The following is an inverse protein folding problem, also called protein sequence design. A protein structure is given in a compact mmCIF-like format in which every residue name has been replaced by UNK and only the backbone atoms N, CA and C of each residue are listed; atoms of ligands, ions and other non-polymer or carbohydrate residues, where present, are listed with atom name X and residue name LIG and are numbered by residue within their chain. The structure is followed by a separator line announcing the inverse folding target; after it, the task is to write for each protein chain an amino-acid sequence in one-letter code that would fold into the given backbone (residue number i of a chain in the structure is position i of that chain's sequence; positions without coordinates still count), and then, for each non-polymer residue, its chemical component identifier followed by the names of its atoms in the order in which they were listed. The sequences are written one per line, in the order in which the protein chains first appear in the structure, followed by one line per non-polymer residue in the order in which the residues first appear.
data_IF_579247483181
#
_entry.id   IF_579247483181
#
_cell.length_a   1.000
_cell.length_b   1.000
_cell.length_c   1.000
_cell.angle_alpha   90.00
_cell.angle_beta   90.00
_cell.angle_gamma   90.00
#
_symmetry.space_group_name_H-M   'P 1'
#
loop_
_entity.id
_entity.type
_entity.pdbx_description
1 polymer ?
#
# COMPACT_ATOMS: atom_id res chain seq x y z
N UNK A 1 22.88 -46.67 -0.54
CA UNK A 1 22.99 -45.14 -0.97
C UNK A 1 23.70 -44.67 0.51
N UNK A 2 25.04 -44.04 0.41
CA UNK A 2 25.92 -43.63 1.25
C UNK A 2 24.48 -42.46 1.91
N UNK A 3 24.72 -42.16 3.48
CA UNK A 3 24.34 -41.43 3.84
C UNK A 3 24.18 -40.04 3.69
N UNK A 4 25.88 -39.62 3.47
CA UNK A 4 25.81 -38.33 2.70
C UNK A 4 25.34 -37.40 1.30
N UNK A 5 24.87 -39.00 0.87
CA UNK A 5 24.32 -38.63 -0.41
C UNK A 5 22.99 -38.66 -0.70
N UNK A 6 22.46 -39.25 0.91
CA UNK A 6 20.60 -38.97 0.64
C UNK A 6 20.45 -37.28 1.09
N UNK A 7 21.44 -37.00 2.03
CA UNK A 7 20.83 -35.70 2.31
C UNK A 7 21.00 -34.66 1.31
N UNK A 8 22.15 -34.99 0.44
CA UNK A 8 21.85 -33.83 -0.71
C UNK A 8 20.97 -33.98 -1.29
N UNK A 9 20.23 -35.03 -1.85
CA UNK A 9 18.97 -34.84 -2.69
C UNK A 9 18.12 -34.24 -2.46
N UNK A 10 18.36 -35.00 -0.71
CA UNK A 10 17.03 -34.24 -0.08
C UNK A 10 17.07 -33.06 0.06
N UNK A 11 18.52 -32.03 0.18
CA UNK A 11 18.20 -30.49 0.37
C UNK A 11 18.10 -30.20 -1.04
N UNK A 12 18.17 -30.82 -2.08
CA UNK A 12 18.34 -30.58 -3.67
C UNK A 12 16.66 -30.40 -4.03
N UNK A 13 15.45 -31.58 -3.25
CA UNK A 13 14.78 -31.82 -3.35
C UNK A 13 13.90 -30.80 -2.47
N UNK A 14 14.27 -30.11 -1.60
CA UNK A 14 13.54 -29.11 -0.99
C UNK A 14 13.66 -27.43 -1.12
N UNK A 15 14.22 -27.60 -1.95
CA UNK A 15 15.05 -26.66 -3.14
C UNK A 15 16.50 -25.48 -1.93
N UNK A 16 17.03 -26.01 -1.11
CA UNK A 16 18.00 -25.92 -0.30
C UNK A 16 18.93 -25.49 -1.20
N UNK A 17 19.51 -26.60 -2.02
CA UNK A 17 20.48 -26.48 -3.42
C UNK A 17 19.71 -25.91 -4.31
N UNK A 18 20.47 -25.45 -5.61
CA UNK A 18 20.97 -25.03 -6.97
C UNK A 18 21.46 -26.38 -7.46
N UNK A 19 21.03 -26.84 -8.46
CA UNK A 19 21.65 -27.75 -9.40
C UNK A 19 23.34 -27.51 -9.70
N UNK A 20 23.75 -26.33 -9.53
CA UNK A 20 25.35 -26.19 -9.44
C UNK A 20 25.50 -26.48 -8.17
N UNK A 21 25.01 -25.81 -6.74
CA UNK A 21 25.30 -25.68 -5.27
C UNK A 21 25.42 -27.49 -4.78
N UNK A 22 24.72 -28.49 -5.72
CA UNK A 22 24.77 -29.87 -5.65
C UNK A 22 25.70 -30.26 -6.19
N UNK A 23 26.17 -29.97 -7.30
CA UNK A 23 27.34 -30.32 -8.12
C UNK A 23 28.98 -30.15 -7.10
N UNK A 24 28.54 -28.66 -6.41
CA UNK A 24 30.03 -28.28 -5.91
C UNK A 24 29.85 -28.84 -5.13
N UNK A 25 28.77 -29.49 -4.28
CA UNK A 25 29.24 -30.08 -2.24
C UNK A 25 29.64 -31.27 -2.90
N UNK A 26 28.51 -31.90 -4.15
CA UNK A 26 28.71 -33.96 -4.29
C UNK A 26 30.91 -33.81 -4.21
N UNK A 27 30.91 -32.55 -5.07
CA UNK A 27 32.79 -32.68 -5.62
C UNK A 27 33.47 -32.40 -3.94
N UNK A 28 33.03 -31.56 -3.06
CA UNK A 28 33.92 -31.34 -1.54
C UNK A 28 33.86 -32.67 -0.77
N UNK A 29 32.64 -33.10 -1.15
CA UNK A 29 32.35 -34.43 -0.10
C UNK A 29 32.71 -35.93 -0.39
N UNK A 30 33.94 -35.83 -2.04
CA UNK A 30 34.25 -36.64 -2.50
C UNK A 30 33.44 -38.32 -3.11
N UNK A 31 32.57 -37.56 -3.77
CA UNK A 31 31.89 -38.39 -4.58
C UNK A 31 32.58 -38.67 -5.90
N UNK A 32 32.49 -39.80 -6.37
CA UNK A 32 32.87 -39.88 -7.56
C UNK A 32 31.82 -39.62 -8.91
N UNK A 33 32.61 -39.19 -10.10
CA UNK A 33 32.04 -38.37 -11.33
C UNK A 33 31.04 -39.39 -11.66
N UNK A 34 31.53 -40.60 -11.64
CA UNK A 34 30.13 -42.05 -11.60
C UNK A 34 28.57 -41.63 -11.15
N UNK A 35 29.19 -41.62 -9.25
CA UNK A 35 27.98 -41.44 -8.77
C UNK A 35 27.01 -40.04 -8.96
N UNK A 36 27.45 -38.99 -9.13
CA UNK A 36 26.88 -37.59 -9.52
C UNK A 36 26.54 -37.66 -10.91
N UNK A 37 26.97 -38.52 -11.90
CA UNK A 37 26.24 -39.17 -13.31
C UNK A 37 24.90 -39.73 -13.18
N UNK A 38 25.21 -40.80 -12.39
CA UNK A 38 23.78 -41.37 -11.49
C UNK A 38 22.72 -40.82 -11.00
N UNK A 39 23.20 -40.09 -9.81
CA UNK A 39 22.63 -38.45 -9.40
C UNK A 39 21.79 -37.52 -10.43
N UNK A 40 22.02 -37.27 -11.37
CA UNK A 40 22.15 -36.39 -12.25
C UNK A 40 21.08 -36.82 -13.64
N UNK A 41 21.28 -38.04 -13.66
CA UNK A 41 20.42 -39.03 -14.51
C UNK A 41 19.08 -39.28 -13.32
N UNK A 42 18.92 -39.65 -12.51
CA UNK A 42 18.25 -40.13 -11.11
C UNK A 42 17.01 -38.33 -11.30
N UNK A 43 17.98 -37.67 -11.00
CA UNK A 43 17.04 -35.98 -10.90
C UNK A 43 16.64 -35.91 -12.18
N UNK A 44 17.39 -36.05 -13.36
CA UNK A 44 16.40 -35.68 -14.95
C UNK A 44 15.23 -36.66 -14.99
N UNK A 45 14.91 -37.52 -14.38
CA UNK A 45 14.19 -38.75 -14.99
C UNK A 45 12.91 -38.64 -13.98
N UNK A 46 13.48 -37.98 -13.21
CA UNK A 46 11.92 -37.24 -12.22
C UNK A 46 11.32 -36.25 -12.56
N UNK A 47 12.57 -35.00 -13.69
CA UNK A 47 12.09 -33.95 -13.51
C UNK A 47 11.83 -33.62 -15.40
N UNK A 48 11.83 -34.79 -15.43
CA UNK A 48 10.53 -35.17 -17.17
C UNK A 48 9.28 -34.20 -16.88
N UNK A 49 9.05 -33.07 -16.96
CA UNK A 49 7.65 -33.17 -16.43
C UNK A 49 6.68 -34.12 -17.59
N UNK A 50 5.66 -34.75 -17.07
CA UNK A 50 4.41 -35.48 -17.72
C UNK A 50 4.29 -33.82 -18.65
N UNK A 51 4.07 -34.13 -19.92
CA UNK A 51 3.48 -32.80 -20.93
C UNK A 51 2.26 -32.36 -20.07
N UNK A 52 2.49 -31.16 -19.65
CA UNK A 52 1.69 -30.44 -18.65
C UNK A 52 0.45 -30.29 -19.84
N UNK A 53 -0.96 -30.69 -19.13
CA UNK A 53 -2.34 -30.96 -20.10
C UNK A 53 -2.09 -29.43 -20.24
N UNK A 54 -2.37 -28.96 -21.78
CA UNK A 54 -2.52 -27.67 -22.19
C UNK A 54 -3.67 -26.72 -21.71
N UNK A 55 -3.38 -25.73 -20.61
CA UNK A 55 -4.29 -25.35 -19.69
C UNK A 55 -5.31 -25.20 -20.65
N UNK A 56 -6.73 -25.93 -20.08
CA UNK A 56 -7.85 -25.57 -20.37
C UNK A 56 -7.83 -23.79 -20.99
N UNK A 57 -7.72 -23.51 -22.24
CA UNK A 57 -7.82 -22.07 -22.83
C UNK A 57 -8.62 -21.01 -21.87
N UNK A 58 -7.96 -19.76 -21.27
CA UNK A 58 -8.47 -18.92 -20.21
C UNK A 58 -9.96 -18.65 -21.07
N UNK A 59 -10.95 -18.81 -20.78
CA UNK A 59 -12.47 -18.69 -21.59
C UNK A 59 -12.16 -16.93 -21.62
N UNK A 60 -12.52 -16.77 -23.17
CA UNK A 60 -12.62 -15.52 -23.92
C UNK A 60 -13.09 -14.25 -22.64
N UNK A 61 -14.44 -14.50 -22.23
CA UNK A 61 -15.16 -14.26 -21.16
C UNK A 61 -14.67 -14.13 -19.54
N UNK A 62 -13.60 -14.77 -19.33
CA UNK A 62 -13.29 -14.96 -17.72
C UNK A 62 -13.16 -13.51 -17.37
N UNK A 63 -13.01 -12.77 -16.18
CA UNK A 63 -13.05 -11.51 -15.39
C UNK A 63 -11.80 -11.55 -16.14
N UNK A 64 -10.39 -12.70 -16.24
CA UNK A 64 -8.71 -12.23 -16.02
C UNK A 64 -8.69 -11.71 -17.80
N UNK A 65 -9.71 -12.28 -18.72
CA UNK A 65 -9.57 -11.87 -20.23
C UNK A 65 -10.49 -10.30 -20.28
N UNK A 66 -11.24 -10.63 -19.44
CA UNK A 66 -11.81 -9.04 -19.89
C UNK A 66 -11.28 -7.94 -19.37
N UNK A 67 -10.65 -7.91 -18.33
CA UNK A 67 -9.71 -6.61 -17.65
C UNK A 67 -8.18 -6.59 -18.48
N UNK A 68 -7.88 -7.70 -19.11
CA UNK A 68 -6.68 -8.08 -19.45
C UNK A 68 -6.76 -7.50 -20.60
N UNK A 69 -7.57 -7.80 -21.65
CA UNK A 69 -7.83 -7.65 -23.20
C UNK A 69 -8.39 -6.18 -23.08
N UNK A 70 -9.22 -5.48 -22.16
CA UNK A 70 -9.61 -4.14 -21.90
C UNK A 70 -8.23 -3.06 -21.83
N UNK A 71 -7.11 -3.61 -21.13
CA UNK A 71 -5.90 -2.91 -20.70
C UNK A 71 -5.61 -2.72 -21.89
N UNK A 72 -5.20 -4.02 -22.53
CA UNK A 72 -4.38 -3.97 -23.93
C UNK A 72 -5.09 -3.23 -24.78
N UNK A 73 -5.88 -3.16 -25.24
CA UNK A 73 -7.03 -2.52 -26.05
C UNK A 73 -6.83 -0.96 -26.07
N UNK A 74 -6.92 -0.42 -24.77
CA UNK A 74 -6.64 0.87 -24.25
C UNK A 74 -7.94 1.14 -23.86
N UNK A 75 -9.16 0.21 -24.03
CA UNK A 75 -10.13 0.57 -23.53
C UNK A 75 -10.44 1.08 -22.03
N UNK A 76 -9.82 0.51 -21.28
CA UNK A 76 -9.20 0.91 -19.69
C UNK A 76 -7.71 1.45 -19.51
N UNK A 77 -8.01 2.15 -18.13
CA UNK A 77 -7.06 3.16 -18.09
C UNK A 77 -6.18 2.81 -16.85
N UNK A 78 -5.49 2.79 -16.14
CA UNK A 78 -4.71 2.29 -14.52
C UNK A 78 -3.98 4.00 -14.35
N UNK A 79 -4.35 3.99 -13.51
CA UNK A 79 -4.91 5.48 -12.55
C UNK A 79 -3.76 5.05 -11.42
N UNK A 80 -2.72 5.85 -11.55
CA UNK A 80 -2.19 5.62 -10.13
C UNK A 80 -2.22 6.82 -9.22
N UNK A 81 -2.25 6.14 -8.22
CA UNK A 81 -3.49 7.18 -7.08
C UNK A 81 -2.34 7.15 -5.67
N UNK A 82 -1.20 7.25 -5.71
CA UNK A 82 0.23 6.94 -4.95
C UNK A 82 0.80 8.73 -5.00
N UNK A 83 0.99 9.15 -3.71
CA UNK A 83 2.44 9.94 -3.20
C UNK A 83 3.33 9.20 -3.98
N UNK A 84 4.30 10.09 -4.47
CA UNK A 84 5.58 9.99 -4.79
C UNK A 84 6.62 10.12 -3.37
N UNK A 85 7.07 8.79 -3.10
CA UNK A 85 8.10 8.80 -1.87
C UNK A 85 9.48 9.36 -2.27
N UNK A 86 9.82 10.71 -1.71
CA UNK A 86 10.97 10.89 -1.61
C UNK A 86 11.68 11.52 -0.96
N UNK A 87 13.09 11.61 -0.59
CA UNK A 87 13.41 12.51 1.21
C UNK A 87 12.98 14.23 0.64
N UNK A 88 12.91 14.30 -0.25
CA UNK A 88 12.06 15.93 -0.78
C UNK A 88 10.73 15.84 -0.55
N UNK A 89 9.83 15.65 -0.48
CA UNK A 89 8.34 15.13 0.15
C UNK A 89 8.12 15.05 1.00
N UNK A 90 7.16 15.91 1.62
CA UNK A 90 6.54 15.96 2.80
C UNK A 90 5.86 14.23 3.21
N UNK A 91 6.62 13.11 2.92
CA UNK A 91 6.31 11.99 3.18
C UNK A 91 6.07 11.13 4.75
N UNK A 92 6.51 12.04 5.42
CA UNK A 92 6.73 11.32 6.66
C UNK A 92 6.49 12.16 7.90
N UNK A 93 5.57 11.40 8.78
CA UNK A 93 5.38 12.17 9.95
C UNK A 93 6.05 12.69 10.77
N UNK A 94 5.32 14.13 11.25
CA UNK A 94 6.15 15.03 11.69
C UNK A 94 7.12 14.58 13.12
N UNK A 95 6.82 13.69 13.65
CA UNK A 95 7.21 12.88 14.90
C UNK A 95 8.08 11.76 14.53
N UNK A 96 8.15 11.16 13.49
CA UNK A 96 8.80 9.89 12.89
C UNK A 96 10.24 10.31 12.22
N UNK A 97 11.13 9.13 12.33
CA UNK A 97 12.41 9.15 11.17
C UNK A 97 11.64 9.36 10.03
N UNK A 98 12.54 10.63 9.15
CA UNK A 98 12.13 10.76 8.01
C UNK A 98 12.65 9.46 6.99
N UNK A 99 11.61 9.60 6.05
CA UNK A 99 12.15 8.79 4.60
C UNK A 99 13.51 9.42 4.33
N UNK A 100 14.96 8.46 3.75
CA UNK A 100 16.02 8.49 3.21
C UNK A 100 16.54 7.33 2.43
N UNK A 101 16.55 7.67 1.33
CA UNK A 101 17.47 6.68 0.37
C UNK A 101 18.93 7.18 0.33
N UNK A 102 19.73 6.02 0.72
CA UNK A 102 21.20 5.38 1.22
C UNK A 102 21.40 5.09 0.14
N UNK A 103 22.46 5.64 -1.01
CA UNK A 103 23.23 5.09 -2.14
C UNK A 103 24.45 3.90 -1.07
N UNK A 104 23.94 2.78 -2.35
CA UNK A 104 25.14 1.60 -1.80
C UNK A 104 25.81 0.91 -2.73
N UNK A 105 25.55 1.27 -3.99
CA UNK A 105 26.32 0.41 -5.25
C UNK A 105 25.49 1.46 -6.19
N UNK A 106 26.84 2.07 -7.20
CA UNK A 106 26.63 2.89 -8.28
C UNK A 106 27.94 2.29 -9.03
N UNK A 107 27.35 2.51 -10.51
CA UNK A 107 28.45 2.18 -11.37
C UNK A 107 29.99 2.64 -11.52
N UNK A 108 30.43 3.88 -10.72
CA UNK A 108 31.08 4.68 -10.33
C UNK A 108 31.42 4.91 -9.14
N UNK A 109 32.20 4.62 -8.04
CA UNK A 109 32.67 4.80 -6.49
C UNK A 109 32.72 6.41 -6.51
N UNK A 110 32.08 6.71 -5.46
CA UNK A 110 32.71 8.52 -5.17
C UNK A 110 33.19 8.13 -3.74
N UNK A 111 33.36 9.04 -3.30
CA UNK A 111 34.36 9.34 -1.47
C UNK A 111 33.72 10.73 -1.41
N UNK A 112 33.92 11.36 -0.08
CA UNK A 112 34.19 12.41 0.68
C UNK A 112 35.23 12.90 -0.16
N UNK A 113 35.38 14.56 0.51
CA UNK A 113 36.50 15.40 0.52
C UNK A 113 37.31 14.57 1.33
N UNK A 114 37.27 13.60 2.39
CA UNK A 114 38.36 12.93 3.54
C UNK A 114 38.52 11.74 2.79
N UNK A 115 37.94 11.06 1.71
CA UNK A 115 38.55 9.94 1.52
C UNK A 115 37.36 9.24 1.82
N UNK A 116 36.21 9.12 2.46
CA UNK A 116 35.60 7.97 3.16
C UNK A 116 34.45 7.89 1.91
N UNK A 117 33.84 6.03 1.45
CA UNK A 117 33.25 6.20 0.47
C UNK A 117 32.00 6.40 0.59
N UNK A 118 30.84 7.60 -0.32
CA UNK A 118 29.73 8.21 -0.40
C UNK A 118 28.87 7.13 -0.98
N UNK A 119 29.43 6.10 -2.00
CA UNK A 119 29.22 4.91 -2.76
C UNK A 119 29.44 4.46 -3.13
N UNK A 120 29.71 2.43 -3.10
CA UNK A 120 30.65 2.06 -3.35
C UNK A 120 30.06 1.99 -4.91
N UNK A 121 31.58 1.45 -5.60
CA UNK A 121 31.39 0.99 -7.03
C UNK A 121 30.92 -0.23 -7.18
N UNK A 122 29.61 -0.62 -7.96
CA UNK A 122 29.46 -2.01 -8.57
C UNK A 122 28.99 -2.30 -10.18
N UNK A 123 28.20 -3.27 -10.44
CA UNK A 123 27.69 -3.62 -11.56
C UNK A 123 26.08 -2.84 -11.39
N UNK A 124 25.92 -3.09 -10.59
CA UNK A 124 24.30 -2.01 -10.24
C UNK A 124 23.94 -0.77 -9.50
N UNK A 125 22.84 -0.11 -10.08
CA UNK A 125 22.55 1.19 -8.82
C UNK A 125 21.69 0.08 -7.84
N UNK A 126 22.01 0.59 -6.45
CA UNK A 126 21.40 -0.07 -5.42
C UNK A 126 21.39 1.16 -4.07
N UNK A 127 20.32 0.83 -3.77
CA UNK A 127 20.20 2.20 -2.37
C UNK A 127 19.33 1.20 -1.31
N UNK A 128 19.56 2.36 -0.16
CA UNK A 128 18.63 1.57 1.14
C UNK A 128 18.07 2.54 1.33
N UNK A 129 17.05 2.02 1.86
CA UNK A 129 15.78 2.85 2.40
C UNK A 129 15.60 2.44 3.91
N UNK A 130 15.78 3.97 4.59
CA UNK A 130 14.75 4.03 5.71
C UNK A 130 13.81 4.58 6.19
N UNK A 131 12.79 4.27 6.10
CA UNK A 131 10.83 4.11 6.37
C UNK A 131 10.37 3.72 7.16
N UNK A 132 9.15 4.40 7.47
CA UNK A 132 8.29 3.98 8.51
C UNK A 132 7.27 3.52 8.06
N UNK A 133 5.80 2.95 8.81
CA UNK A 133 5.22 2.38 8.00
C UNK A 133 4.00 3.19 7.39
N UNK A 134 4.17 4.26 7.82
CA UNK A 134 3.39 5.49 7.54
C UNK A 134 3.95 6.67 6.49
N UNK A 135 5.03 6.36 5.49
CA UNK A 135 5.44 7.16 4.74
C UNK A 135 5.10 6.92 3.75
N UNK A 136 4.69 7.83 2.89
CA UNK A 136 3.73 8.14 1.71
C UNK A 136 2.15 7.88 1.64
N UNK A 137 1.75 6.79 0.20
CA UNK A 137 0.66 6.16 0.63
C UNK A 137 0.53 4.96 1.13
N UNK A 138 -0.25 5.31 2.22
CA UNK A 138 0.54 3.75 3.45
C UNK A 138 -0.92 3.29 3.55
N UNK A 139 -1.30 1.99 4.44
CA UNK A 139 -2.19 1.23 5.01
C UNK A 139 -2.08 1.16 6.45
N UNK A 140 -3.43 1.72 6.98
CA UNK A 140 -3.57 0.52 8.56
C UNK A 140 -4.03 -0.37 8.43
N UNK A 141 -3.93 -1.26 9.61
CA UNK A 141 -4.28 -2.46 9.72
C UNK A 141 -4.26 -2.59 11.24
N UNK A 142 -5.61 -2.91 12.00
CA UNK A 142 -5.97 -2.81 13.01
C UNK A 142 -5.36 -2.98 14.08
N UNK A 143 -4.09 -4.07 14.04
CA UNK A 143 -2.81 -3.06 15.70
C UNK A 143 -2.70 -2.27 15.31
N UNK A 144 -2.24 -0.63 14.42
CA UNK A 144 -2.16 0.36 14.21
C UNK A 144 -2.50 1.14 15.63
N UNK A 145 -3.76 0.30 15.81
CA UNK A 145 -4.56 1.48 17.04
C UNK A 145 -5.49 0.35 17.98
N UNK A 146 -5.59 -0.39 17.44
CA UNK A 146 -6.01 -1.96 18.26
C UNK A 146 -5.39 -2.82 19.46
N UNK A 147 -4.97 -2.59 20.57
CA UNK A 147 -3.67 -3.35 21.41
C UNK A 147 -4.41 -4.84 21.37
N UNK A 148 -3.46 -6.03 21.13
CA UNK A 148 -4.07 -7.20 21.47
C UNK A 148 -4.29 -7.78 22.71
N UNK A 149 -5.44 -9.02 22.66
CA UNK A 149 -5.93 -8.82 23.82
C UNK A 149 -4.72 -9.32 25.48
N UNK A 150 -5.48 -8.75 26.06
CA UNK A 150 -4.83 -8.31 27.91
C UNK A 150 -3.90 -6.90 27.90
N UNK A 151 -3.78 -6.32 27.08
CA UNK A 151 -3.54 -4.92 26.74
C UNK A 151 -4.83 -3.37 26.29
N UNK A 152 -4.95 -2.69 27.43
CA UNK A 152 -5.95 -1.69 27.58
C UNK A 152 -4.64 -0.58 27.50
N UNK A 153 -5.47 0.20 26.49
CA UNK A 153 -5.15 1.49 26.67
C UNK A 153 -6.00 2.77 26.84
N UNK A 154 -5.49 3.88 27.39
CA UNK A 154 -6.98 4.98 27.08
C UNK A 154 -7.55 5.15 25.63
N UNK A 155 -8.73 5.08 25.46
CA UNK A 155 -8.90 5.49 24.31
C UNK A 155 -9.59 3.52 23.43
N UNK A 156 -8.83 2.54 24.03
CA UNK A 156 -8.76 1.47 22.94
C UNK A 156 -8.45 -0.16 24.01
N UNK A 157 -9.58 -0.31 23.78
CA UNK A 157 -9.18 -2.28 24.56
C UNK A 157 -8.81 -2.94 23.45
N UNK A 158 -8.16 -3.80 24.38
CA UNK A 158 -7.17 -5.12 23.88
C UNK A 158 -8.26 -5.95 22.92
N UNK A 159 -7.84 -6.54 22.05
CA UNK A 159 -9.38 -7.09 21.22
C UNK A 159 -8.63 -8.65 20.40
N UNK A 160 -8.79 -9.25 19.99
CA UNK A 160 -8.41 -10.25 18.78
C UNK A 160 -8.11 -9.82 17.73
N UNK A 161 -8.45 -8.68 16.76
CA UNK A 161 -8.59 -7.65 16.00
C UNK A 161 -6.91 -6.78 16.24
N UNK A 162 -6.70 -6.94 17.31
CA UNK A 162 -5.46 -6.20 17.88
C UNK A 162 -4.06 -7.38 17.48
N UNK A 163 -4.24 -8.22 16.69
CA UNK A 163 -3.24 -9.80 16.68
C UNK A 163 -3.63 -9.92 15.10
N UNK A 164 -4.34 -9.12 14.33
CA UNK A 164 -4.62 -9.26 12.78
C UNK A 164 -3.56 -8.17 12.14
N UNK A 165 -2.56 -8.91 11.56
CA UNK A 165 -1.45 -7.81 11.48
C UNK A 165 -1.44 -8.10 9.71
N UNK A 166 -0.85 -6.83 9.27
CA UNK A 166 -1.12 -6.83 7.41
C UNK A 166 -0.68 -8.09 6.79
N UNK A 167 0.39 -8.56 7.39
CA UNK A 167 0.08 -9.97 6.44
C UNK A 167 -0.03 -11.09 6.06
N UNK A 168 -1.61 -10.79 7.03
CA UNK A 168 -2.75 -12.45 8.13
C UNK A 168 -3.82 -11.98 6.71
N UNK A 169 -3.83 -10.75 6.34
CA UNK A 169 -5.27 -10.09 5.62
C UNK A 169 -5.10 -10.87 3.84
N UNK A 170 -5.70 -11.12 3.67
CA UNK A 170 -6.20 -11.59 2.30
C UNK A 170 -6.19 -10.26 0.83
N UNK A 171 -5.76 -10.24 0.07
CA UNK A 171 -5.32 -8.98 -0.60
C UNK A 171 -6.70 -8.34 -0.89
N UNK A 172 -8.32 -9.37 -1.50
CA UNK A 172 -8.90 -8.99 -1.57
C UNK A 172 -9.84 -7.89 -0.63
N UNK A 173 -9.16 -7.80 0.64
CA UNK A 173 -9.87 -6.92 1.80
C UNK A 173 -9.65 -5.54 1.47
N UNK A 174 -8.79 -4.99 0.95
CA UNK A 174 -7.93 -4.01 0.28
C UNK A 174 -7.81 -3.72 -1.00
N UNK A 175 -9.43 -4.01 -1.76
CA UNK A 175 -9.35 -4.30 -3.44
C UNK A 175 -10.93 -4.00 -3.43
N UNK A 176 -11.51 -3.61 -4.13
CA UNK A 176 -12.71 -3.32 -4.25
C UNK A 176 -13.43 -2.40 -5.22
N UNK A 177 -14.74 -1.72 -5.70
CA UNK A 177 -15.45 -1.67 -6.32
C UNK A 177 -15.61 0.43 -5.51
N UNK A 178 -14.69 1.47 -6.53
CA UNK A 178 -14.40 2.73 -5.24
C UNK A 178 -15.84 3.37 -5.29
N UNK A 179 -15.75 4.02 -4.45
CA UNK A 179 -17.00 5.04 -4.25
C UNK A 179 -16.26 6.35 -4.14
N UNK A 180 -16.41 7.04 -5.31
CA UNK A 180 -15.42 8.77 -4.92
C UNK A 180 -16.79 10.11 -4.08
N UNK A 181 -16.02 9.90 -3.11
CA UNK A 181 -17.44 11.24 -2.13
C UNK A 181 -16.93 12.33 -1.99
N UNK A 182 -17.47 13.14 -3.00
CA UNK A 182 -16.94 14.31 -3.33
C UNK A 182 -16.87 15.18 -1.89
N UNK A 183 -15.60 15.34 -0.88
CA UNK A 183 -15.75 16.35 0.53
C UNK A 183 -15.03 17.39 -0.05
N UNK A 184 -14.90 18.03 -1.08
CA UNK A 184 -14.49 19.11 -0.91
C UNK A 184 -14.92 20.39 -0.56
N UNK A 185 -16.49 20.71 -0.77
CA UNK A 185 -17.00 21.59 0.00
C UNK A 185 -16.99 21.53 1.60
N UNK A 186 -16.92 20.50 2.24
CA UNK A 186 -16.64 20.20 3.09
C UNK A 186 -15.51 20.81 3.99
N UNK A 187 -14.68 20.64 3.46
CA UNK A 187 -12.96 20.84 3.21
C UNK A 187 -12.78 22.77 3.04
N UNK A 188 -13.64 23.12 2.09
CA UNK A 188 -13.48 24.84 1.67
C UNK A 188 -14.24 25.23 2.91
N UNK A 189 -15.03 24.82 3.27
CA UNK A 189 -16.28 25.48 4.79
C UNK A 189 -15.60 25.35 5.91
N UNK A 190 -14.13 24.56 5.81
CA UNK A 190 -13.22 24.42 7.39
C UNK A 190 -12.59 25.94 7.44
N UNK A 191 -12.28 26.50 8.35
CA UNK A 191 -11.76 27.66 8.35
C UNK A 191 -10.81 27.56 10.00
N UNK A 192 -11.34 26.51 10.64
CA UNK A 192 -10.93 26.47 11.74
C UNK A 192 -9.40 26.17 12.17
N UNK A 193 -8.46 27.00 12.44
CA UNK A 193 -7.06 26.51 12.75
C UNK A 193 -6.87 24.97 13.11
N UNK A 194 -5.97 24.24 13.04
CA UNK A 194 -5.57 22.99 14.03
C UNK A 194 -6.95 21.84 14.07
N UNK A 195 -7.90 22.15 13.47
CA UNK A 195 -9.59 21.25 13.11
C UNK A 195 -9.60 20.20 11.50
N UNK A 196 -9.89 19.73 11.73
CA UNK A 196 -9.98 18.90 10.99
C UNK A 196 -12.01 19.16 9.96
N UNK A 197 -12.11 19.18 8.55
CA UNK A 197 -13.31 19.04 8.62
C UNK A 197 -14.19 17.15 8.05
N UNK A 198 -14.67 17.73 9.37
CA UNK A 198 -15.37 16.16 9.84
C UNK A 198 -16.67 15.50 9.02
N UNK A 199 -15.93 14.31 8.57
CA UNK A 199 -17.24 13.56 7.56
C UNK A 199 -18.11 12.99 8.47
N UNK A 200 -19.33 13.29 9.34
CA UNK A 200 -20.03 12.99 9.77
C UNK A 200 -21.21 12.12 9.26
N UNK A 201 -21.97 11.17 10.21
CA UNK A 201 -22.87 10.05 9.55
C UNK A 201 -24.25 10.72 9.00
N UNK A 202 -24.39 11.67 9.63
CA UNK A 202 -25.50 12.85 9.23
C UNK A 202 -25.29 13.60 7.79
N UNK A 203 -24.00 13.97 7.50
CA UNK A 203 -23.54 14.28 6.53
C UNK A 203 -22.95 13.15 5.08
N UNK A 204 -22.67 12.13 5.83
CA UNK A 204 -22.84 10.78 4.88
C UNK A 204 -24.25 10.54 4.33
N UNK A 205 -25.29 10.25 5.30
CA UNK A 205 -26.34 9.65 4.85
C UNK A 205 -27.10 10.47 3.99
N UNK A 206 -26.84 11.96 4.23
CA UNK A 206 -27.33 12.77 2.80
C UNK A 206 -26.59 13.04 1.86
N UNK A 207 -25.95 12.42 1.93
CA UNK A 207 -24.83 11.84 0.34
C UNK A 207 -25.13 10.51 -0.35
N UNK A 208 -25.12 9.60 0.53
CA UNK A 208 -26.06 8.61 0.29
C UNK A 208 -27.37 8.64 -0.43
N UNK A 209 -28.13 9.70 0.17
CA UNK A 209 -29.67 9.90 -0.71
C UNK A 209 -29.54 10.81 -1.88
N UNK A 210 -28.24 10.80 -2.21
CA UNK A 210 -28.02 11.88 -3.61
C UNK A 210 -27.44 10.74 -4.94
N UNK A 211 -26.25 9.95 -3.89
CA UNK A 211 -25.34 9.16 -4.83
C UNK A 211 -25.42 7.83 -5.06
N UNK A 212 -26.26 7.52 -3.68
CA UNK A 212 -26.93 6.04 -3.77
C UNK A 212 -26.09 5.38 -2.62
N UNK A 213 -26.43 4.10 -1.78
CA UNK A 213 -25.93 3.77 -0.47
C UNK A 213 -24.81 2.94 -0.81
N UNK A 214 -24.04 2.84 -0.33
CA UNK A 214 -22.67 2.00 -0.04
C UNK A 214 -23.07 0.45 -0.10
N UNK A 215 -22.46 -0.13 -0.71
CA UNK A 215 -22.60 -1.57 -1.03
C UNK A 215 -21.51 -2.31 -0.51
N UNK A 216 -21.78 -4.03 -0.05
CA UNK A 216 -20.69 -4.59 0.30
C UNK A 216 -19.77 -4.60 -0.79
N UNK A 217 -18.56 -4.52 -0.47
CA UNK A 217 -17.38 -4.32 -1.54
C UNK A 217 -17.23 -3.25 -1.85
N UNK A 218 -17.72 -1.89 -1.84
CA UNK A 218 -17.68 -0.76 -2.00
C UNK A 218 -16.13 -0.16 -1.44
N UNK A 219 -15.47 0.54 -1.69
CA UNK A 219 -14.34 1.02 -1.65
C UNK A 219 -14.76 2.70 -1.29
N UNK A 220 -15.25 3.22 -0.61
CA UNK A 220 -15.62 4.82 -0.35
C UNK A 220 -14.10 5.54 -0.46
N UNK A 221 -13.94 6.39 -0.89
CA UNK A 221 -13.03 7.53 -1.09
C UNK A 221 -13.35 8.67 -0.54
N UNK A 222 -13.07 9.11 0.33
CA UNK A 222 -12.96 10.61 0.69
C UNK A 222 -12.00 11.76 -0.39
N UNK A 223 -13.18 12.20 -1.26
CA UNK A 223 -12.10 12.64 -2.12
C UNK A 223 -12.15 14.57 -1.57
N UNK A 224 -10.96 15.34 -1.04
CA UNK A 224 -11.36 16.78 -0.90
C UNK A 224 -10.41 17.62 -1.47
N UNK A 225 -9.70 16.76 -2.12
CA UNK A 225 -8.26 17.30 -3.22
C UNK A 225 -7.20 17.99 -2.03
N UNK A 226 -7.30 16.97 -1.23
CA UNK A 226 -6.22 17.51 0.12
C UNK A 226 -4.68 17.49 -0.63
N UNK A 227 -4.52 16.01 -0.92
CA UNK A 227 -3.10 16.01 -1.27
C UNK A 227 -2.56 16.56 -2.60
N UNK A 228 -3.96 16.59 -3.57
CA UNK A 228 -3.77 17.53 -4.67
C UNK A 228 -3.42 19.01 -4.40
N UNK A 229 -3.63 19.35 -3.12
CA UNK A 229 -3.67 20.83 -3.38
C UNK A 229 -2.26 21.56 -2.56
N UNK A 230 -1.67 20.26 -1.59
CA UNK A 230 -0.74 20.31 -0.40
C UNK A 230 0.26 19.36 -0.76
N UNK A 231 0.38 18.55 -1.56
CA UNK A 231 1.23 17.70 -1.42
C UNK A 231 2.46 18.43 -2.56
N UNK A 232 3.55 18.52 -1.89
CA UNK A 232 4.64 19.55 -3.69
C UNK A 232 5.83 19.06 -2.59
N UNK A 233 6.94 18.87 -3.63
CA UNK A 233 8.18 19.19 -3.44
C UNK A 233 9.07 20.09 -2.33
N UNK A 234 9.38 20.02 -1.46
CA UNK A 234 10.07 21.31 -0.86
C UNK A 234 10.87 22.50 -1.84
N UNK A 235 11.29 23.31 -1.77
CA UNK A 235 10.94 23.88 -0.71
C UNK A 235 9.34 24.15 -0.58
N UNK A 236 8.13 24.29 -1.69
CA UNK A 236 7.08 24.21 -1.55
C UNK A 236 6.30 23.55 -0.51
N UNK A 237 6.31 22.44 -0.59
CA UNK A 237 6.20 21.43 0.68
C UNK A 237 6.57 21.66 1.80
N UNK A 238 7.48 23.14 2.37
CA UNK A 238 8.56 23.59 3.27
C UNK A 238 8.69 22.22 4.56
N UNK A 239 9.20 21.43 4.58
CA UNK A 239 9.14 20.10 5.90
C UNK A 239 8.83 20.92 7.73
N UNK A 240 8.67 22.24 7.48
CA UNK A 240 8.52 22.62 8.81
C UNK A 240 7.32 24.04 8.71
N UNK A 241 6.24 23.86 7.81
CA UNK A 241 5.54 25.06 7.47
C UNK A 241 4.70 24.59 6.56
N UNK A 242 4.54 22.88 5.87
CA UNK A 242 3.56 22.67 4.57
C UNK A 242 2.39 22.84 5.45
N UNK A 243 1.46 22.61 3.87
CA UNK A 243 0.38 22.78 4.19
C UNK A 243 -0.42 21.47 4.60
N UNK A 244 0.13 20.25 3.84
CA UNK A 244 -0.30 19.01 3.96
C UNK A 244 -0.25 18.05 5.37
N UNK A 245 0.69 18.68 6.36
CA UNK A 245 1.29 18.05 7.40
C UNK A 245 1.25 18.75 8.80
N UNK A 246 2.60 20.11 8.66
CA UNK A 246 3.43 20.22 9.88
C UNK A 246 2.09 21.95 10.00
N UNK A 247 1.52 22.79 9.09
CA UNK A 247 0.94 24.08 9.55
C UNK A 247 -0.46 23.41 10.24
N UNK A 248 -1.19 22.43 9.77
CA UNK A 248 -2.50 22.04 10.22
C UNK A 248 -2.20 21.06 11.67
N UNK A 249 -1.01 20.31 12.02
CA UNK A 249 -0.98 19.56 13.11
C UNK A 249 -0.28 19.91 13.80
N UNK A 250 0.45 20.49 13.69
CA UNK A 250 1.75 20.62 14.53
C UNK A 250 1.77 22.11 14.84
N UNK A 251 1.87 23.21 14.19
CA UNK A 251 1.82 24.79 14.51
C UNK A 251 0.60 25.21 14.68
N UNK A 252 -0.95 24.40 13.82
CA UNK A 252 -2.27 24.65 14.14
C UNK A 252 -2.38 26.00 13.68
N UNK A 253 -1.57 26.57 12.68
CA UNK A 253 -1.78 26.99 11.96
C UNK A 253 -2.85 27.73 10.51
N UNK A 254 -3.22 26.16 10.28
CA UNK A 254 -4.24 25.96 8.89
C UNK A 254 -5.16 25.48 9.41
N UNK A 255 -6.30 24.76 9.16
CA UNK A 255 -7.19 24.19 8.56
C UNK A 255 -6.68 22.86 8.33
N UNK A 256 -7.38 21.61 8.91
CA UNK A 256 -6.78 20.40 8.70
C UNK A 256 -7.58 20.26 7.56
N UNK A 257 -7.30 18.27 6.95
CA UNK A 257 -7.59 17.79 6.21
C UNK A 257 -9.43 17.31 6.33
N UNK A 258 -9.78 16.87 5.53
CA UNK A 258 -11.18 15.74 5.53
C UNK A 258 -10.92 14.64 6.51
N UNK A 259 -11.34 14.26 7.39
CA UNK A 259 -11.51 13.42 8.18
C UNK A 259 -12.68 12.62 8.51
N UNK A 260 -13.23 11.43 8.73
CA UNK A 260 -14.59 11.09 9.18
C UNK A 260 -14.52 10.75 10.66
N UNK A 261 -15.98 11.02 10.93
CA UNK A 261 -15.94 10.77 12.91
C UNK A 261 -16.27 9.20 12.94
N UNK A 262 -16.10 8.82 14.08
CA UNK A 262 -16.04 7.91 14.60
C UNK A 262 -18.03 7.01 14.33
N UNK A 263 -18.79 8.14 14.41
CA UNK A 263 -19.96 7.45 13.72
C UNK A 263 -20.29 7.74 12.46
N UNK A 264 -19.72 7.77 12.09
CA UNK A 264 -19.55 7.73 9.97
C UNK A 264 -18.96 6.28 9.71
N UNK A 265 -17.46 5.99 10.45
CA UNK A 265 -17.18 4.44 10.91
C UNK A 265 -18.60 3.81 11.30
N UNK A 266 -18.90 3.53 12.00
CA UNK A 266 -20.05 2.94 12.28
C UNK A 266 -21.17 3.02 11.47
N UNK A 267 -21.44 3.55 10.35
CA UNK A 267 -22.69 4.01 9.22
C UNK A 267 -21.87 2.78 8.26
N UNK A 268 -20.49 3.01 7.90
CA UNK A 268 -19.94 1.92 6.75
C UNK A 268 -19.92 0.69 7.20
N UNK A 269 -19.66 0.43 8.69
CA UNK A 269 -19.92 -0.97 9.06
C UNK A 269 -21.13 -1.46 8.77
N UNK A 270 -21.97 -0.87 9.13
CA UNK A 270 -23.42 -1.35 8.83
C UNK A 270 -23.78 -1.22 7.16
N UNK A 271 -23.28 -0.81 6.58
CA UNK A 271 -22.83 -0.74 5.02
C UNK A 271 -22.05 -2.02 4.54
N UNK A 272 -21.51 -3.01 5.47
CA UNK A 272 -20.64 -3.60 4.93
C UNK A 272 -19.29 -3.34 4.45
N UNK A 273 -18.87 -2.31 4.46
CA UNK A 273 -17.61 -1.53 4.13
C UNK A 273 -16.68 -2.37 4.78
N UNK A 274 -15.55 -2.26 4.09
CA UNK A 274 -14.49 -3.28 5.16
C UNK A 274 -12.78 -2.56 4.90
N UNK A 275 -13.04 -1.60 3.45
CA UNK A 275 -12.03 -0.47 3.24
C UNK A 275 -12.02 0.68 2.99
N UNK A 276 -11.70 1.48 3.36
CA UNK A 276 -11.99 3.26 3.11
C UNK A 276 -10.50 3.46 2.66
N UNK A 277 -10.67 4.84 2.06
CA UNK A 277 -9.46 5.28 1.37
C UNK A 277 -9.45 6.88 1.57
N UNK A 278 -8.65 7.55 1.80
CA UNK A 278 -8.76 9.13 2.13
C UNK A 278 -7.66 9.80 1.33
N UNK A 279 -7.72 11.19 0.63
CA UNK A 279 -6.82 11.80 0.09
C UNK A 279 -5.80 12.62 0.98
N UNK A 280 -6.26 12.52 2.05
CA UNK A 280 -5.47 13.42 3.10
C UNK A 280 -4.15 12.28 3.77
N UNK A 281 -3.63 12.93 4.77
CA UNK A 281 -2.30 12.24 5.21
C UNK A 281 -2.86 11.57 6.05
N UNK A 282 -3.88 11.53 6.85
CA UNK A 282 -4.66 10.29 7.98
C UNK A 282 -6.25 10.44 7.74
N UNK A 283 -6.59 9.54 8.53
CA UNK A 283 -8.06 9.02 8.35
C UNK A 283 -8.33 9.81 9.57
N UNK A 284 -7.21 10.25 10.90
CA UNK A 284 -7.56 10.71 12.15
C UNK A 284 -8.01 12.17 11.75
N UNK A 285 -8.61 12.89 12.82
CA UNK A 285 -8.72 14.24 12.94
C UNK A 285 -7.39 14.61 13.37
N UNK A 286 -6.81 16.28 12.91
CA UNK A 286 -5.48 16.79 13.13
C UNK A 286 -5.61 17.23 14.98
N UNK A 287 -6.94 16.96 15.82
CA UNK A 287 -7.05 17.50 16.78
C UNK A 287 -7.43 16.33 17.93
N UNK A 288 -7.19 15.15 17.42
CA UNK A 288 -7.08 13.55 17.96
C UNK A 288 -7.66 12.72 17.04
N UNK A 289 -6.14 11.77 16.84
CA UNK A 289 -6.62 10.78 16.10
C UNK A 289 -7.16 9.46 15.83
N UNK A 290 -6.90 9.23 17.36
CA UNK A 290 -7.10 8.09 17.87
C UNK A 290 -8.30 7.64 17.68
N UNK A 291 -9.63 8.53 18.04
CA UNK A 291 -11.20 7.98 18.14
C UNK A 291 -11.47 7.29 16.60
N UNK A 292 -11.51 8.14 16.04
CA UNK A 292 -11.51 7.75 14.30
C UNK A 292 -10.89 6.24 14.05
N UNK A 293 -9.73 6.28 14.61
CA UNK A 293 -9.07 5.26 14.46
C UNK A 293 -9.59 3.75 14.80
N UNK A 294 -9.97 3.65 16.09
CA UNK A 294 -10.52 2.51 16.93
C UNK A 294 -11.78 2.63 16.64
N UNK A 295 -12.97 3.37 15.80
CA UNK A 295 -14.18 3.34 15.64
C UNK A 295 -13.82 2.35 14.01
N UNK A 296 -13.19 2.75 13.42
CA UNK A 296 -13.39 1.50 12.39
C UNK A 296 -12.47 0.78 12.33
N UNK A 297 -11.34 0.63 13.26
CA UNK A 297 -10.59 -0.74 13.31
C UNK A 297 -11.06 -2.01 13.53
N UNK A 298 -12.03 -1.58 14.70
CA UNK A 298 -12.39 -2.59 16.00
C UNK A 298 -13.77 -3.57 15.12
N UNK A 299 -13.89 -3.23 13.54
CA UNK A 299 -14.71 -4.29 12.70
C UNK A 299 -13.83 -4.79 12.06
N UNK A 300 -12.59 -4.07 12.26
CA UNK A 300 -11.65 -5.03 10.99
C UNK A 300 -11.78 -4.44 9.57
N UNK A 301 -11.85 -3.22 9.85
CA UNK A 301 -11.79 -2.27 8.98
C UNK A 301 -10.13 -2.29 8.43
N UNK A 302 -9.62 -1.91 7.08
CA UNK A 302 -8.21 -0.88 7.10
C UNK A 302 -8.60 -0.13 6.13
N UNK A 303 -7.58 0.60 6.25
CA UNK A 303 -7.40 2.04 5.53
C UNK A 303 -6.22 2.87 4.67
N UNK A 304 -6.25 3.00 3.69
CA UNK A 304 -5.35 4.01 2.62
C UNK A 304 -5.66 5.28 2.98
N UNK A 305 -4.24 5.90 3.15
CA UNK A 305 -3.80 7.49 3.79
C UNK A 305 -2.75 7.73 2.48
N UNK A 306 -3.30 8.74 2.38
CA UNK A 306 -2.68 9.85 1.57
C UNK A 306 -2.42 9.08 0.13
N UNK A 307 -3.84 9.24 -0.50
CA UNK A 307 -4.18 8.72 -1.72
C UNK A 307 -4.04 10.30 -2.68
N UNK A 308 -3.94 10.66 -4.08
CA UNK A 308 -3.69 11.83 -5.23
C UNK A 308 -4.36 11.36 -6.15
N UNK A 309 -4.42 12.12 -7.44
CA UNK A 309 -4.94 11.77 -8.50
C UNK A 309 -6.44 11.44 -8.05
N UNK A 310 -7.32 11.51 -6.88
CA UNK A 310 -8.38 10.71 -6.98
C UNK A 310 -9.42 11.52 -8.00
N UNK A 311 -9.36 12.76 -8.19
CA UNK A 311 -10.07 13.38 -8.77
C UNK A 311 -10.41 13.08 -10.52
N UNK A 312 -9.63 12.14 -10.95
CA UNK A 312 -9.54 11.59 -12.17
C UNK A 312 -10.26 10.25 -12.06
N UNK A 313 -10.80 10.04 -11.13
CA UNK A 313 -11.64 8.34 -10.88
C UNK A 313 -13.38 9.50 -10.83
N UNK A 314 -13.94 8.62 -11.68
CA UNK A 314 -15.71 8.76 -11.81
C UNK A 314 -16.27 8.70 -10.44
N UNK A 315 -17.09 8.88 -10.04
CA UNK A 315 -18.28 9.14 -9.20
C UNK A 315 -18.14 6.99 -8.54
N UNK A 316 -18.53 6.36 -9.72
CA UNK A 316 -18.42 5.05 -9.27
C UNK A 316 -18.18 4.43 -10.69
N UNK A 317 -17.90 3.12 -10.87
CA UNK A 317 -17.42 2.53 -11.82
C UNK A 317 -16.09 2.56 -12.34
N UNK A 318 -15.13 2.32 -11.46
CA UNK A 318 -13.99 1.99 -11.51
C UNK A 318 -13.46 0.59 -10.98
N UNK A 319 -12.19 0.02 -10.16
CA UNK A 319 -11.95 -0.77 -9.25
C UNK A 319 -10.90 -1.06 -8.90
N UNK A 320 -10.86 -0.31 -7.58
CA UNK A 320 -9.67 0.23 -6.69
C UNK A 320 -8.18 -0.89 -6.13
N UNK A 321 -7.77 -0.97 -6.07
CA UNK A 321 -6.69 -1.93 -5.58
C UNK A 321 -4.83 -1.17 -5.08
N UNK A 322 -5.17 -1.94 -3.51
CA UNK A 322 -3.74 -1.44 -2.87
C UNK A 322 -3.00 -2.33 -3.28
N UNK A 323 -2.14 -2.20 -3.00
CA UNK A 323 -0.73 -3.55 -3.00
C UNK A 323 0.34 -2.94 -1.70
N UNK A 324 -0.01 -3.41 -0.41
CA UNK A 324 0.92 -3.08 0.63
C UNK A 324 2.25 -3.85 0.32
N UNK A 325 3.83 -3.78 0.27
CA UNK A 325 4.71 -4.23 0.77
C UNK A 325 3.94 -5.41 2.24
N UNK A 326 4.78 -6.76 2.15
CA UNK A 326 4.33 -7.52 3.32
C UNK A 326 5.53 -7.82 4.07
N UNK A 327 5.22 -7.34 5.16
CA UNK A 327 6.27 -7.33 6.26
C UNK A 327 5.45 -7.98 7.62
N UNK A 328 6.25 -9.12 7.81
CA UNK A 328 5.56 -9.81 9.16
C UNK A 328 5.52 -9.48 10.01
N UNK A 329 4.40 -9.11 10.53
CA UNK A 329 3.75 -8.51 11.73
C UNK A 329 2.98 -7.14 11.58
N UNK A 330 2.90 -6.40 10.78
CA UNK A 330 2.75 -5.17 9.97
C UNK A 330 1.72 -4.81 10.60
N UNK A 331 1.68 -3.63 11.54
CA UNK A 331 0.57 -2.91 12.20
C UNK A 331 0.26 -2.14 11.22
N UNK A 332 0.65 -1.08 10.18
CA UNK A 332 0.74 -0.41 9.19
C UNK A 332 1.37 -0.76 8.08
N UNK A 333 1.44 -0.28 6.85
CA UNK A 333 2.18 -0.12 5.62
C UNK A 333 2.59 0.32 4.29
N UNK A 334 3.17 0.70 3.71
CA UNK A 334 3.22 1.12 2.21
C UNK A 334 3.31 0.42 1.16
N UNK A 335 2.82 1.18 0.59
CA UNK A 335 2.36 0.52 -0.60
C UNK A 335 2.09 1.01 -2.12
N UNK A 336 1.28 0.50 -3.33
CA UNK A 336 0.87 1.06 -3.99
C UNK A 336 -0.49 1.22 -4.63
N UNK A 337 -1.53 2.55 -4.26
CA UNK A 337 -2.80 2.60 -4.56
C UNK A 337 -2.91 2.98 -5.88
N UNK A 338 -3.58 1.83 -6.83
CA UNK A 338 -3.83 2.39 -8.32
C UNK A 338 -5.30 1.67 -8.61
N UNK A 339 -6.30 2.27 -9.21
CA UNK A 339 -7.04 1.98 -9.92
C UNK A 339 -7.31 1.83 -11.19
N UNK A 340 -8.29 0.76 -11.57
CA UNK A 340 -8.77 0.58 -13.01
C UNK A 340 -10.18 1.56 -13.40
N UNK A 341 -10.39 2.17 -14.51
CA UNK A 341 -11.52 2.63 -15.05
C UNK A 341 -11.20 2.55 -16.59
N UNK A 342 -12.94 2.87 -17.30
CA UNK A 342 -12.91 3.09 -18.01
C UNK A 342 -12.61 4.40 -19.32
N UNK A 343 -11.62 4.08 -20.00
CA UNK A 343 -10.58 5.02 -20.77
C UNK A 343 -12.14 6.35 -21.62
N UNK A 344 -11.57 7.43 -21.27
CA UNK A 344 -12.35 8.38 -21.38
C UNK A 344 -13.47 9.12 -20.84
N UNK A 345 -13.72 8.25 -19.67
CA UNK A 345 -14.66 8.50 -18.64
C UNK A 345 -14.13 9.42 -17.79
N UNK A 346 -14.88 10.75 -17.78
CA UNK A 346 -14.13 11.96 -17.23
C UNK A 346 -14.53 11.53 -15.66
N UNK A 347 -13.22 11.91 -14.61
CA UNK A 347 -13.68 11.77 -13.15
C UNK A 347 -14.35 12.80 -12.71
N UNK A 348 -14.56 12.80 -11.47
CA UNK A 348 -15.21 13.92 -10.18
C UNK A 348 -14.80 15.20 -10.73
N UNK A 349 -13.36 15.23 -11.03
CA UNK A 349 -13.08 16.64 -11.56
C UNK A 349 -12.24 16.67 -12.86
N UNK A 350 -12.62 17.36 -14.25
CA UNK A 350 -12.31 17.40 -15.23
C UNK A 350 -10.91 17.37 -15.34
N UNK A 351 -10.45 18.38 -14.94
CA UNK A 351 -8.66 18.70 -14.66
C UNK A 351 -8.40 18.49 -13.59
N UNK A 352 -7.07 17.29 -13.43
CA UNK A 352 -6.10 16.85 -12.46
C UNK A 352 -5.69 17.77 -12.69
N UNK A 353 -4.79 18.66 -11.01
CA UNK A 353 -4.18 19.87 -10.93
C UNK A 353 -2.88 19.21 -11.65
N UNK A 354 -2.20 17.80 -11.80
CA UNK A 354 -0.78 17.38 -12.27
C UNK A 354 -1.02 16.84 -13.04
N UNK A 355 -2.05 17.53 -14.47
CA UNK A 355 -1.52 16.34 -15.91
C UNK A 355 0.00 16.47 -15.90
N UNK A 356 0.40 15.39 -15.49
CA UNK A 356 2.25 15.25 -15.97
C UNK A 356 2.45 15.27 -17.40
N UNK A 357 3.04 16.25 -18.04
CA UNK A 357 3.61 16.34 -19.41
C UNK A 357 4.45 14.88 -19.75
#
# INVERSE_FOLDING_TARGET
MDPRLRDLVDDFRHGYLTRRGLIAKAATLGISAASLTALTREVAAQSTPEPAATPAGVPADSPAAVIGNALASGDWEVVDLSLTTAPDYPVSWPDQPQFQVMPLLWFRGSQTPYGTPLVREGIADVTAYQITEHTGTQIDFPPHFLPPPGIDVEGAAGSELGLKTGDTFALSAFMGAPVVVDARSLLETNTVNGESAHITRAWLEQWEAQHGEFQPGDVPIWYSRYSDMYFQPFPNGDRFQDRMLWAPLVDKSAPGWAAADPDAMDLLNERGVVHVVTDGPSFGWTEGGQATHVAGLQYGMTWTEGAINVGSLPLRGSFYIFAPYKVQGQAAGIGRAFAVKPSGVEGIEATPPFAVE
#
